data_IF_230962544436
#
_entry.id   IF_230962544436
#
_cell.length_a   1.000
_cell.length_b   1.000
_cell.length_c   1.000
_cell.angle_alpha   90.00
_cell.angle_beta   90.00
_cell.angle_gamma   90.00
#
_symmetry.space_group_name_H-M   'P 1'
#
loop_
_entity.id
_entity.type
_entity.pdbx_description
1 polymer ?
#
# COMPACT_ATOMS: atom_id res chain seq x y z
N UNK A 1 -0.71 29.30 14.95
CA UNK A 1 0.29 28.29 15.84
C UNK A 1 0.35 27.12 15.06
N UNK A 2 -1.07 26.57 14.32
CA UNK A 2 -1.04 25.05 13.84
C UNK A 2 0.03 25.53 12.32
N UNK A 3 -0.13 25.93 11.49
CA UNK A 3 0.99 26.40 10.37
C UNK A 3 2.12 26.08 10.78
N UNK A 4 2.84 26.86 11.87
CA UNK A 4 4.38 26.80 12.11
C UNK A 4 4.96 24.87 12.34
N UNK A 5 3.84 23.95 12.86
CA UNK A 5 3.77 22.91 12.98
C UNK A 5 3.99 21.87 11.39
N UNK A 6 3.02 22.58 10.44
CA UNK A 6 2.75 21.78 9.34
C UNK A 6 3.75 22.01 8.06
N UNK A 7 4.46 23.25 8.10
CA UNK A 7 5.06 23.06 7.40
C UNK A 7 6.13 22.53 7.61
N UNK A 8 7.39 22.35 9.05
CA UNK A 8 8.36 22.09 8.70
C UNK A 8 8.00 20.34 8.75
N UNK A 9 6.67 19.56 8.88
CA UNK A 9 6.76 18.51 8.94
C UNK A 9 6.20 17.86 7.51
N UNK A 10 5.70 19.08 6.57
CA UNK A 10 5.58 18.87 5.08
C UNK A 10 6.64 18.65 4.51
N UNK A 11 7.71 19.84 4.60
CA UNK A 11 8.88 19.64 4.28
C UNK A 11 9.75 18.60 4.92
N UNK A 12 10.09 17.74 6.09
CA UNK A 12 10.53 17.04 6.35
C UNK A 12 10.15 15.41 5.44
N UNK A 13 8.43 15.23 5.38
CA UNK A 13 7.79 14.46 4.60
C UNK A 13 8.38 14.42 3.18
N UNK A 14 8.75 15.62 2.23
CA UNK A 14 9.19 16.09 1.11
C UNK A 14 10.49 15.48 0.62
N UNK A 15 11.31 16.00 1.58
CA UNK A 15 12.71 15.36 2.13
C UNK A 15 12.49 13.79 1.70
N UNK A 16 11.71 13.33 2.91
CA UNK A 16 11.70 11.82 2.97
C UNK A 16 11.24 11.03 1.83
N UNK A 17 10.39 11.33 0.80
CA UNK A 17 10.34 10.87 0.01
C UNK A 17 11.45 10.88 -1.36
N UNK A 18 11.40 12.15 -1.42
CA UNK A 18 12.99 12.24 -2.21
C UNK A 18 14.11 11.39 -1.95
N UNK A 19 14.41 11.10 -0.36
CA UNK A 19 15.78 10.38 0.29
C UNK A 19 14.84 8.82 -0.03
N UNK A 20 13.73 8.35 -0.50
CA UNK A 20 13.35 7.27 -0.64
C UNK A 20 13.67 6.92 -2.29
N UNK A 21 13.12 7.78 -3.04
CA UNK A 21 12.97 7.53 -4.34
C UNK A 21 14.52 7.26 -4.76
N UNK A 22 15.32 8.68 -4.04
CA UNK A 22 16.95 8.14 -4.46
C UNK A 22 17.91 7.29 -4.18
N UNK A 23 17.46 6.28 -3.08
CA UNK A 23 17.80 5.35 -2.87
C UNK A 23 18.49 4.53 -4.54
N UNK A 24 17.96 4.45 -5.26
CA UNK A 24 17.95 3.80 -6.70
C UNK A 24 19.19 4.23 -7.18
N UNK A 25 19.58 5.51 -7.20
CA UNK A 25 20.50 6.17 -8.38
C UNK A 25 21.61 6.97 -8.64
N UNK A 26 21.93 6.86 -6.87
CA UNK A 26 23.67 6.46 -6.30
C UNK A 26 24.47 6.01 -6.77
N UNK A 27 24.79 5.10 -7.09
CA UNK A 27 25.38 3.50 -7.69
C UNK A 27 26.19 4.10 -8.92
N UNK A 28 27.36 4.99 -9.00
CA UNK A 28 28.07 5.24 -10.04
C UNK A 28 28.68 3.78 -10.78
N UNK A 29 27.72 4.03 -11.88
CA UNK A 29 28.31 3.00 -12.74
C UNK A 29 28.08 3.54 -14.21
N UNK A 30 28.90 4.32 -14.51
CA UNK A 30 28.59 4.32 -16.49
C UNK A 30 27.56 5.61 -16.85
N UNK A 31 28.09 6.61 -17.26
CA UNK A 31 27.32 8.21 -17.47
C UNK A 31 26.17 7.47 -18.26
N UNK A 32 26.17 6.56 -19.04
CA UNK A 32 24.93 6.42 -20.41
C UNK A 32 23.48 4.87 -18.93
N UNK A 33 23.97 4.80 -18.53
CA UNK A 33 23.12 3.72 -17.27
C UNK A 33 22.53 4.39 -16.20
N UNK A 34 22.92 5.40 -15.71
CA UNK A 34 22.44 6.62 -14.75
C UNK A 34 21.11 7.02 -15.54
N UNK A 35 21.36 7.50 -16.98
CA UNK A 35 19.95 8.10 -17.09
C UNK A 35 19.21 7.34 -17.71
N UNK A 36 19.66 6.13 -17.85
CA UNK A 36 18.41 5.02 -18.34
C UNK A 36 17.71 4.70 -16.74
N UNK A 37 18.31 4.57 -15.91
CA UNK A 37 17.38 4.46 -14.33
C UNK A 37 17.06 5.03 -14.05
N UNK A 38 17.10 6.37 -14.23
CA UNK A 38 16.35 7.77 -14.10
C UNK A 38 15.10 8.21 -14.73
N UNK A 39 15.30 7.41 -16.11
CA UNK A 39 13.87 7.52 -17.36
C UNK A 39 13.17 6.59 -16.92
N UNK A 40 13.71 5.17 -16.27
CA UNK A 40 12.79 4.24 -16.30
C UNK A 40 12.27 4.65 -14.78
N UNK A 41 12.36 5.17 -13.70
CA UNK A 41 12.00 5.45 -12.95
C UNK A 41 10.96 6.05 -12.73
N UNK A 42 10.91 7.60 -13.70
CA UNK A 42 10.25 8.68 -13.54
C UNK A 42 9.35 7.80 -14.88
N UNK A 43 9.38 6.90 -15.67
CA UNK A 43 8.45 6.60 -16.51
C UNK A 43 7.82 5.39 -15.64
N UNK A 44 7.78 4.37 -14.76
CA UNK A 44 7.35 3.63 -13.62
C UNK A 44 6.34 4.86 -12.59
N UNK A 45 6.83 6.06 -12.55
CA UNK A 45 5.97 6.91 -11.34
C UNK A 45 4.86 7.07 -12.88
N UNK A 46 5.17 7.79 -13.76
CA UNK A 46 4.17 8.15 -15.13
C UNK A 46 3.18 7.24 -15.34
N UNK A 47 3.62 5.98 -15.38
CA UNK A 47 2.90 4.51 -15.59
C UNK A 47 1.54 4.40 -14.67
N UNK A 48 2.47 4.27 -13.06
CA UNK A 48 1.52 4.37 -12.30
C UNK A 48 0.10 5.77 -12.11
N UNK A 49 0.52 6.73 -12.52
CA UNK A 49 0.00 7.74 -12.28
C UNK A 49 -0.87 7.82 -13.73
N UNK A 50 -1.02 7.34 -14.71
CA UNK A 50 -2.09 6.86 -15.45
C UNK A 50 -2.89 5.92 -15.29
N UNK A 51 -2.32 4.88 -14.81
CA UNK A 51 -2.98 3.12 -14.51
C UNK A 51 -3.50 3.82 -12.96
N UNK A 52 -3.17 4.76 -12.07
CA UNK A 52 -4.17 5.50 -11.24
C UNK A 52 -5.30 5.91 -11.43
N UNK A 53 -6.12 5.74 -12.73
CA UNK A 53 -7.22 7.05 -12.66
C UNK A 53 -8.59 6.54 -11.29
N UNK A 54 -8.50 7.89 -10.87
CA UNK A 54 -9.90 8.22 -9.89
C UNK A 54 -11.03 8.09 -10.34
N UNK A 55 -11.22 8.09 -11.63
CA UNK A 55 -12.78 8.42 -12.01
C UNK A 55 -13.62 6.75 -12.41
N UNK A 56 -12.29 5.67 -11.89
CA UNK A 56 -13.07 4.21 -12.36
C UNK A 56 -13.32 4.28 -10.71
N UNK A 57 -15.01 3.84 -10.40
CA UNK A 57 -15.44 3.49 -8.75
C UNK A 57 -14.81 2.43 -8.64
N UNK A 58 -14.96 1.54 -7.53
CA UNK A 58 -14.49 0.45 -6.22
C UNK A 58 -13.56 -0.62 -7.21
N UNK A 59 -13.88 -0.96 -8.42
CA UNK A 59 -12.99 -1.50 -8.88
C UNK A 59 -11.58 -0.93 -9.23
N UNK A 60 -11.05 0.06 -9.55
CA UNK A 60 -9.93 0.86 -9.82
C UNK A 60 -9.41 0.69 -8.55
N UNK A 61 -9.38 1.11 -7.43
CA UNK A 61 -8.99 0.96 -6.05
C UNK A 61 -8.45 -0.34 -5.67
N UNK A 62 -9.28 -1.78 -5.65
CA UNK A 62 -9.17 -3.04 -5.91
C UNK A 62 -7.86 -3.52 -6.72
N UNK A 63 -7.81 -3.01 -8.31
CA UNK A 63 -7.13 -3.30 -9.28
C UNK A 63 -5.20 -3.23 -8.76
N UNK A 64 -5.35 -1.41 -8.03
CA UNK A 64 -4.22 -1.23 -6.97
C UNK A 64 -4.09 -1.80 -5.87
N UNK A 65 -4.38 -1.97 -4.93
CA UNK A 65 -4.05 -3.03 -4.06
C UNK A 65 -3.57 -4.14 -4.26
N UNK A 66 -4.42 -4.73 -5.45
CA UNK A 66 -3.87 -6.37 -5.93
C UNK A 66 -2.77 -6.14 -6.66
N UNK A 67 -2.59 -5.41 -7.34
CA UNK A 67 -1.12 -4.98 -8.43
C UNK A 67 0.18 -4.93 -6.85
N UNK A 68 0.07 -4.10 -5.90
CA UNK A 68 1.00 -3.84 -4.91
C UNK A 68 1.19 -4.99 -3.91
N UNK A 69 -0.10 -6.22 -3.73
CA UNK A 69 -0.19 -7.18 -3.13
C UNK A 69 0.63 -8.22 -3.64
N UNK A 70 1.06 -8.16 -5.49
CA UNK A 70 1.25 -9.11 -5.93
C UNK A 70 2.86 -8.67 -5.79
N UNK A 71 3.10 -7.70 -6.38
CA UNK A 71 4.55 -7.31 -6.11
C UNK A 71 5.39 -7.42 -4.83
N UNK A 72 4.49 -7.37 -3.61
CA UNK A 72 4.94 -7.26 -2.56
C UNK A 72 5.15 -9.02 -2.25
N UNK A 73 4.25 -10.15 -2.71
CA UNK A 73 4.66 -11.05 -2.68
C UNK A 73 5.53 -11.78 -3.34
N UNK A 74 5.29 -10.92 -4.71
CA UNK A 74 6.50 -11.44 -5.70
C UNK A 74 8.20 -11.31 -4.76
N UNK A 75 8.41 -10.13 -4.50
CA UNK A 75 9.07 -9.99 -3.74
C UNK A 75 9.54 -10.47 -2.92
N UNK A 76 9.02 -10.91 -1.78
CA UNK A 76 8.30 -12.26 -0.52
C UNK A 76 9.09 -13.62 -1.08
N UNK A 77 8.77 -14.16 -2.12
CA UNK A 77 9.02 -15.31 -2.51
C UNK A 77 10.37 -15.78 -3.23
N UNK A 78 10.87 -14.31 -4.10
CA UNK A 78 12.13 -14.39 -4.45
C UNK A 78 12.83 -15.03 -3.07
N UNK A 79 13.06 -13.63 -1.98
CA UNK A 79 13.65 -13.92 -0.97
C UNK A 79 13.63 -15.35 -0.40
N UNK A 80 12.49 -15.95 -0.36
CA UNK A 80 12.27 -17.52 0.19
C UNK A 80 13.20 -18.07 -0.36
N UNK A 81 13.06 -18.12 -1.86
CA UNK A 81 13.49 -19.31 -2.52
C UNK A 81 15.03 -19.00 -2.73
N UNK A 82 15.74 -17.26 -2.02
CA UNK A 82 17.03 -17.23 -1.90
C UNK A 82 17.23 -17.91 -0.81
N UNK A 83 16.83 -17.66 0.25
CA UNK A 83 17.25 -18.45 1.92
C UNK A 83 17.14 -19.67 1.43
N UNK A 84 16.68 -20.61 1.06
CA UNK A 84 16.22 -22.09 0.82
C UNK A 84 17.48 -22.57 -0.02
N UNK A 85 17.67 -21.84 -1.03
CA UNK A 85 18.84 -22.31 -1.62
C UNK A 85 20.65 -22.16 -1.19
N UNK A 86 20.60 -21.07 -0.39
CA UNK A 86 21.93 -20.55 0.47
C UNK A 86 22.31 -21.65 1.84
N UNK A 87 21.27 -22.08 2.38
CA UNK A 87 21.12 -23.03 3.58
C UNK A 87 21.97 -22.35 4.75
N UNK A 88 21.57 -21.37 5.08
CA UNK A 88 21.94 -20.78 6.58
C UNK A 88 22.06 -21.35 7.84
N UNK A 89 23.59 -20.99 8.76
CA UNK A 89 23.56 -21.71 9.80
C UNK A 89 22.74 -21.54 10.27
N UNK A 90 21.60 -22.19 10.74
CA UNK A 90 20.33 -21.54 11.88
C UNK A 90 20.73 -21.73 12.93
N UNK A 91 21.52 -22.16 14.05
CA UNK A 91 22.20 -21.62 15.13
C UNK A 91 22.63 -20.39 15.19
N UNK A 92 23.64 -19.79 14.18
CA UNK A 92 24.10 -18.73 14.36
C UNK A 92 23.44 -17.38 13.79
N UNK A 93 22.55 -18.01 13.13
CA UNK A 93 21.67 -16.84 12.57
C UNK A 93 20.63 -16.63 13.90
N UNK A 94 20.22 -17.65 14.44
CA UNK A 94 19.26 -17.23 16.21
C UNK A 94 19.80 -16.45 16.97
N UNK A 95 21.15 -17.00 17.21
CA UNK A 95 22.60 -15.78 17.97
C UNK A 95 22.36 -14.80 17.39
N UNK A 96 22.35 -14.11 16.23
CA UNK A 96 22.32 -13.03 15.76
C UNK A 96 20.35 -12.05 16.51
N UNK A 97 19.68 -12.80 16.17
CA UNK A 97 18.38 -12.26 16.78
C UNK A 97 18.85 -11.32 18.57
N UNK A 98 19.87 -11.99 18.96
CA UNK A 98 19.78 -11.62 20.47
C UNK A 98 20.82 -10.24 20.57
N UNK A 99 20.65 -9.10 21.41
CA UNK A 99 20.99 -7.75 21.59
C UNK A 99 22.50 -8.01 22.37
N UNK A 100 23.34 -8.03 21.51
CA UNK A 100 24.70 -8.17 21.76
C UNK A 100 25.58 -6.08 22.11
N UNK A 101 26.39 -6.64 23.17
CA UNK A 101 27.08 -5.20 23.19
C UNK A 101 27.68 -4.49 22.16
N UNK A 102 27.85 -5.24 20.87
CA UNK A 102 28.72 -5.04 19.98
C UNK A 102 27.30 -4.11 19.10
N UNK A 103 26.46 -3.72 19.57
CA UNK A 103 25.36 -2.90 19.02
C UNK A 103 25.66 -1.52 19.35
N UNK A 104 26.47 -1.54 20.22
CA UNK A 104 26.58 -0.18 21.13
C UNK A 104 28.20 0.55 20.57
N UNK A 105 28.71 -0.38 19.47
CA UNK A 105 29.74 0.31 19.05
C UNK A 105 29.66 1.85 17.52
N UNK A 106 30.11 2.41 17.42
CA UNK A 106 29.69 3.88 16.77
C UNK A 106 29.56 2.70 15.26
N UNK A 107 30.16 2.28 14.99
CA UNK A 107 29.76 1.72 13.57
C UNK A 107 28.41 0.92 12.77
N UNK A 108 28.32 0.20 14.70
CA UNK A 108 26.98 -0.86 14.35
C UNK A 108 25.75 0.06 14.62
N UNK A 109 26.02 1.04 15.39
CA UNK A 109 24.86 1.92 16.02
C UNK A 109 24.21 3.10 14.62
N UNK A 110 25.71 3.65 13.54
CA UNK A 110 25.21 4.13 12.70
C UNK A 110 24.30 3.73 11.63
N UNK A 111 24.72 1.87 11.78
CA UNK A 111 24.07 1.08 10.53
C UNK A 111 22.69 0.84 11.34
N UNK A 112 22.76 0.37 12.17
CA UNK A 112 21.09 -0.18 13.14
C UNK A 112 20.57 1.24 13.11
N UNK A 113 21.10 2.53 13.04
CA UNK A 113 19.80 3.43 13.27
C UNK A 113 19.50 4.11 11.68
N UNK A 114 20.38 3.77 10.66
CA UNK A 114 20.27 3.48 9.21
C UNK A 114 18.76 2.21 8.57
N UNK A 115 19.11 1.05 9.28
CA UNK A 115 18.02 0.03 9.35
C UNK A 115 17.04 0.49 9.74
N UNK A 116 16.69 1.18 11.08
CA UNK A 116 15.45 1.52 11.62
C UNK A 116 14.99 2.74 11.21
N UNK A 117 15.64 3.91 10.24
CA UNK A 117 15.10 4.91 9.18
C UNK A 117 14.83 4.42 8.11
N UNK A 118 15.19 3.26 7.45
CA UNK A 118 14.91 2.72 6.25
C UNK A 118 13.36 1.91 6.64
N UNK A 119 13.06 1.71 7.20
CA UNK A 119 12.33 0.93 7.69
C UNK A 119 10.76 1.46 8.24
N UNK A 120 11.38 2.42 9.09
CA UNK A 120 10.17 3.30 9.29
C UNK A 120 9.96 4.88 8.36
N UNK A 121 9.07 4.42 7.48
CA UNK A 121 9.05 5.82 6.30
C UNK A 121 8.04 6.30 7.00
N UNK A 122 8.71 7.77 7.51
CA UNK A 122 7.44 8.60 7.70
C UNK A 122 6.20 8.65 7.13
N UNK A 123 6.61 8.99 5.63
CA UNK A 123 5.06 9.30 4.88
C UNK A 123 4.16 7.67 4.40
N UNK A 124 5.18 6.88 4.48
CA UNK A 124 3.77 5.38 4.44
C UNK A 124 2.85 5.82 5.83
N UNK A 125 2.85 6.60 7.02
CA UNK A 125 2.12 6.78 8.03
C UNK A 125 1.01 7.99 7.62
N UNK A 126 1.44 9.01 6.69
CA UNK A 126 0.59 9.84 6.59
C UNK A 126 -0.30 9.07 4.67
N UNK A 127 0.13 8.37 4.21
CA UNK A 127 -0.25 7.44 2.99
C UNK A 127 -1.42 6.49 3.53
N UNK A 128 -0.93 5.69 4.40
CA UNK A 128 -2.12 4.65 5.11
C UNK A 128 -3.26 5.51 6.06
N UNK A 129 -2.72 6.47 6.80
CA UNK A 129 -3.74 7.07 7.40
C UNK A 129 -5.29 7.36 6.21
N UNK A 130 -4.63 7.94 5.14
CA UNK A 130 -5.80 8.64 4.05
C UNK A 130 -6.03 6.90 3.33
N UNK A 131 -5.80 6.17 2.99
CA UNK A 131 -6.33 4.96 2.50
C UNK A 131 -7.25 4.41 3.53
N UNK A 132 -6.69 4.52 4.56
CA UNK A 132 -7.75 4.14 6.28
C UNK A 132 -9.09 4.99 6.19
N UNK A 133 -9.32 5.88 5.64
CA UNK A 133 -10.32 7.04 5.38
C UNK A 133 -11.33 7.01 4.55
N UNK A 134 -10.40 6.85 3.24
CA UNK A 134 -11.27 6.39 1.75
C UNK A 134 -12.06 5.13 1.79
N UNK A 135 -11.54 4.10 2.17
CA UNK A 135 -12.48 2.98 1.84
C UNK A 135 -14.04 3.10 3.03
N UNK A 136 -14.19 4.31 3.99
CA UNK A 136 -14.60 4.41 5.20
C UNK A 136 -15.89 5.26 4.94
N UNK A 137 -15.98 5.84 3.56
CA UNK A 137 -16.85 7.02 3.02
C UNK A 137 -17.83 6.78 1.99
N UNK A 138 -17.71 5.23 1.14
CA UNK A 138 -18.08 4.93 0.37
C UNK A 138 -19.28 4.71 0.39
N UNK A 139 -20.34 5.60 -0.12
CA UNK A 139 -21.65 6.31 0.01
C UNK A 139 -22.31 4.65 -0.22
N UNK A 140 -23.26 4.17 0.71
CA UNK A 140 -24.08 2.84 0.68
C UNK A 140 -25.13 2.97 -0.69
N UNK A 141 -25.34 2.46 -1.71
CA UNK A 141 -25.87 2.31 -2.78
C UNK A 141 -27.28 2.88 -2.75
N UNK A 142 -27.19 3.43 -3.13
CA UNK A 142 -28.78 4.26 -3.55
C UNK A 142 -29.69 3.30 -3.65
N UNK A 143 -30.62 3.48 -3.29
CA UNK A 143 -31.99 2.61 -3.70
C UNK A 143 -32.00 3.09 -5.45
N UNK A 144 -31.75 4.25 -5.70
CA UNK A 144 -32.07 4.36 -7.29
C UNK A 144 -31.86 3.82 -8.07
N UNK A 145 -31.00 3.02 -7.85
CA UNK A 145 -30.32 1.21 -8.90
C UNK A 145 -31.39 0.52 -9.02
N UNK A 146 -32.69 0.49 -8.20
CA UNK A 146 -33.37 -0.60 -8.67
C UNK A 146 -34.64 -0.49 -9.17
N UNK A 147 -35.50 1.10 -9.77
CA UNK A 147 -36.03 0.94 -10.00
C UNK A 147 -36.12 1.49 -11.41
N UNK A 148 -35.27 1.19 -11.98
CA UNK A 148 -34.52 0.85 -13.94
C UNK A 148 -35.44 -0.09 -14.27
N UNK A 149 -35.29 -1.38 -13.51
CA UNK A 149 -35.45 -2.93 -14.03
C UNK A 149 -37.22 -3.37 -14.14
N UNK A 150 -37.73 -2.45 -13.45
CA UNK A 150 -39.29 -2.96 -13.80
C UNK A 150 -39.94 -1.88 -13.94
N UNK A 151 -40.68 -1.66 -15.28
CA UNK A 151 -41.58 -2.26 -15.29
C UNK A 151 -42.31 -1.83 -17.06
N UNK A 152 -41.78 -2.77 -18.24
CA UNK A 152 -42.69 -2.28 -19.61
C UNK A 152 -43.71 -2.97 -19.46
N UNK A 153 -44.88 -2.32 -19.53
CA UNK A 153 -46.25 -2.41 -19.72
C UNK A 153 -47.44 -1.37 -19.51
N UNK A 154 -47.89 -0.21 -20.20
CA UNK A 154 -49.40 0.42 -19.87
C UNK A 154 -49.30 0.77 -21.24
N UNK A 155 -50.51 0.32 -22.38
CA UNK A 155 -50.90 0.62 -22.89
C UNK A 155 -51.73 1.86 -22.80
N UNK A 156 -52.11 3.31 -23.35
CA UNK A 156 -53.00 4.19 -22.28
C UNK A 156 -53.80 4.28 -23.88
N UNK A 157 -55.14 4.09 -23.21
CA UNK A 157 -56.45 4.36 -24.03
C UNK A 157 -56.87 5.88 -23.23
N UNK A 158 -57.01 7.05 -24.48
CA UNK A 158 -57.61 7.62 -24.21
C UNK A 158 -59.41 8.12 -24.13
N UNK A 159 -59.44 8.49 -22.79
CA UNK A 159 -60.83 9.14 -22.78
C UNK A 159 -61.22 10.13 -22.14
N UNK A 160 -61.75 11.21 -22.88
CA UNK A 160 -62.31 12.83 -21.97
C UNK A 160 -63.47 13.10 -21.05
N UNK A 161 -63.74 11.82 -20.71
CA UNK A 161 -65.13 12.25 -19.67
C UNK A 161 -64.71 12.56 -18.19
N UNK A 162 -63.70 11.97 -17.82
CA UNK A 162 -63.50 11.41 -16.19
C UNK A 162 -62.83 12.33 -15.59
N UNK A 163 -62.40 13.75 -15.64
CA UNK A 163 -61.10 14.98 -15.36
C UNK A 163 -61.53 15.48 -14.23
N UNK A 164 -62.85 15.68 -13.62
CA UNK A 164 -63.19 16.23 -12.19
C UNK A 164 -62.90 15.01 -11.60
N UNK A 165 -63.20 14.03 -11.33
CA UNK A 165 -62.62 13.37 -9.70
C UNK A 165 -61.15 12.16 -9.83
N UNK A 166 -60.93 12.42 -11.00
CA UNK A 166 -59.52 11.48 -11.28
C UNK A 166 -58.53 12.91 -10.74
N UNK A 167 -58.51 14.03 -10.50
CA UNK A 167 -57.95 15.09 -9.71
C UNK A 167 -57.81 14.85 -8.64
N UNK A 168 -59.15 14.93 -7.90
CA UNK A 168 -58.94 14.26 -6.45
C UNK A 168 -57.99 13.08 -5.89
N UNK A 169 -58.36 11.94 -6.77
CA UNK A 169 -57.70 10.82 -6.28
C UNK A 169 -56.38 11.14 -6.60
N UNK A 170 -56.15 11.35 -7.53
CA UNK A 170 -54.61 11.85 -7.79
C UNK A 170 -53.65 12.81 -6.88
N UNK A 171 -54.54 13.94 -6.61
CA UNK A 171 -53.74 14.63 -5.49
C UNK A 171 -53.87 13.96 -4.17
N UNK A 172 -54.74 12.96 -3.47
CA UNK A 172 -54.38 11.85 -2.66
C UNK A 172 -53.46 11.13 -2.95
N UNK A 173 -53.05 10.35 -3.98
CA UNK A 173 -51.85 9.61 -4.34
C UNK A 173 -51.14 10.13 -4.30
N UNK A 174 -50.75 11.68 -4.62
CA UNK A 174 -49.69 12.24 -4.69
C UNK A 174 -48.81 12.46 -2.94
N UNK A 175 -50.13 12.62 -1.87
CA UNK A 175 -49.56 13.03 -0.75
C UNK A 175 -49.29 11.83 -0.26
N UNK A 176 -49.67 10.82 -0.43
CA UNK A 176 -49.52 9.41 -0.16
C UNK A 176 -48.00 8.70 -0.23
N UNK A 177 -48.04 9.44 -2.10
CA UNK A 177 -46.08 9.22 -2.15
C UNK A 177 -45.01 9.53 -1.80
N UNK A 178 -45.66 11.16 -1.25
CA UNK A 178 -44.66 12.10 -0.82
C UNK A 178 -44.73 11.87 1.07
N UNK A 179 -45.44 11.32 1.63
CA UNK A 179 -45.76 10.79 2.83
C UNK A 179 -44.87 9.82 3.18
N UNK A 180 -44.35 8.40 1.92
CA UNK A 180 -43.72 7.21 2.16
C UNK A 180 -42.40 8.15 2.00
N UNK A 181 -42.14 8.96 0.97
CA UNK A 181 -40.61 9.28 0.64
C UNK A 181 -39.95 10.28 1.68
N UNK A 182 -40.51 10.83 2.56
CA UNK A 182 -40.49 11.25 3.67
C UNK A 182 -39.88 10.17 4.89
N UNK A 183 -41.08 9.71 4.80
CA UNK A 183 -40.58 8.43 5.81
C UNK A 183 -39.63 7.77 5.56
N UNK A 184 -39.56 7.26 4.20
CA UNK A 184 -38.57 6.36 3.78
C UNK A 184 -36.67 7.41 3.68
N UNK A 185 -37.17 8.61 3.64
CA UNK A 185 -36.05 9.52 3.81
C UNK A 185 -35.51 10.26 5.50
N UNK A 186 -36.63 9.57 6.50
CA UNK A 186 -36.68 9.95 7.58
C UNK A 186 -35.76 8.78 8.24
N UNK A 187 -36.58 7.21 7.38
CA UNK A 187 -35.29 5.98 7.87
C UNK A 187 -34.10 6.05 7.59
N UNK A 188 -33.60 6.69 6.41
CA UNK A 188 -32.43 6.71 5.70
C UNK A 188 -31.66 7.44 6.25
N UNK A 189 -32.34 8.87 6.77
CA UNK A 189 -31.59 9.68 7.70
C UNK A 189 -31.03 9.00 9.19
N UNK A 190 -31.96 8.55 9.43
CA UNK A 190 -31.85 7.70 10.79
C UNK A 190 -31.00 6.53 10.77
N UNK A 191 -30.67 5.95 9.84
CA UNK A 191 -29.95 4.60 9.62
C UNK A 191 -28.99 5.31 9.28
N UNK A 192 -28.56 6.35 8.92
CA UNK A 192 -26.92 7.28 8.35
C UNK A 192 -26.24 7.80 9.63
N UNK A 193 -27.53 8.36 10.90
CA UNK A 193 -27.24 9.33 11.92
C UNK A 193 -26.69 8.09 13.37
N UNK A 194 -27.46 6.62 13.01
CA UNK A 194 -26.82 5.31 13.67
C UNK A 194 -25.51 4.77 13.29
N UNK A 195 -24.96 5.38 12.24
CA UNK A 195 -23.80 5.23 11.21
C UNK A 195 -22.46 4.69 11.27
N UNK A 196 -21.97 5.70 12.92
CA UNK A 196 -20.56 6.41 13.23
C UNK A 196 -20.75 6.23 14.92
N UNK A 197 -21.47 5.04 15.30
CA UNK A 197 -21.56 4.80 16.68
C UNK A 197 -19.48 3.79 17.45
N UNK A 198 -19.08 5.11 17.99
CA UNK A 198 -18.08 5.02 18.59
C UNK A 198 -17.77 3.26 18.59
N UNK A 199 -18.64 2.28 19.59
CA UNK A 199 -18.26 1.01 19.16
C UNK A 199 -18.13 0.07 17.39
N UNK A 200 -18.84 0.83 16.72
CA UNK A 200 -18.32 0.07 15.39
C UNK A 200 -17.31 0.62 14.55
N UNK A 201 -16.66 1.81 15.13
CA UNK A 201 -15.41 2.48 15.03
C UNK A 201 -14.32 1.71 15.49
N UNK A 202 -14.32 1.55 16.68
CA UNK A 202 -13.63 0.57 17.66
C UNK A 202 -13.43 -0.59 17.36
N UNK A 203 -14.06 -1.44 16.85
CA UNK A 203 -14.21 -2.71 16.36
C UNK A 203 -13.62 -2.97 14.87
N UNK A 204 -13.67 -1.89 13.92
CA UNK A 204 -13.34 -1.65 12.78
C UNK A 204 -11.87 -1.66 13.02
N UNK A 205 -11.21 -0.75 13.65
CA UNK A 205 -10.00 0.08 14.04
C UNK A 205 -9.64 -1.23 14.57
N UNK A 206 -9.92 -2.34 15.89
CA UNK A 206 -8.72 -3.21 16.25
C UNK A 206 -8.41 -4.32 15.28
N UNK A 207 -9.84 -4.50 13.78
CA UNK A 207 -9.50 -5.25 13.03
C UNK A 207 -8.38 -4.92 12.14
N UNK A 208 -8.72 -3.29 11.63
CA UNK A 208 -7.12 -3.03 10.95
C UNK A 208 -6.46 -3.00 11.76
N UNK A 209 -6.02 -2.74 12.99
CA UNK A 209 -4.73 -2.85 13.55
C UNK A 209 -3.94 -4.31 13.78
N UNK A 210 -4.79 -4.97 13.72
CA UNK A 210 -4.58 -6.47 14.15
C UNK A 210 -3.77 -6.53 12.74
N UNK A 211 -4.64 -6.85 11.88
CA UNK A 211 -4.11 -6.70 10.21
C UNK A 211 -2.85 -5.96 9.93
N UNK A 212 -2.66 -4.33 9.99
CA UNK A 212 -1.49 -4.27 10.01
C UNK A 212 -0.35 -4.66 10.95
N UNK A 213 -0.26 -5.16 12.12
CA UNK A 213 0.54 -5.47 12.91
C UNK A 213 1.01 -7.10 12.38
N UNK A 214 0.07 -8.03 11.78
CA UNK A 214 0.52 -9.18 11.30
C UNK A 214 0.95 -9.10 10.09
N UNK A 215 0.68 -7.88 9.25
CA UNK A 215 1.76 -7.81 8.28
C UNK A 215 2.91 -7.36 8.24
N UNK A 216 3.13 -6.27 9.12
CA UNK A 216 4.35 -5.43 9.36
C UNK A 216 5.10 -6.61 10.14
N UNK A 217 4.89 -7.55 11.01
CA UNK A 217 5.52 -8.28 12.30
C UNK A 217 6.07 -9.39 11.45
N UNK A 218 4.84 -10.00 10.60
CA UNK A 218 5.16 -11.59 9.80
C UNK A 218 5.61 -11.16 8.43
N UNK A 219 5.19 -10.16 7.40
CA UNK A 219 6.07 -9.55 6.24
C UNK A 219 6.78 -9.24 5.91
N UNK A 220 6.96 -8.07 7.08
CA UNK A 220 8.31 -6.81 6.68
C UNK A 220 9.36 -7.28 7.50
N UNK A 221 8.95 -7.89 8.96
CA UNK A 221 10.56 -8.84 9.20
C UNK A 221 11.17 -10.00 9.15
N UNK A 222 10.09 -10.80 8.03
CA UNK A 222 11.06 -11.43 7.65
C UNK A 222 11.46 -11.43 6.63
N UNK A 223 10.78 -10.49 5.51
CA UNK A 223 11.71 -10.02 4.12
C UNK A 223 12.91 -8.95 4.66
N UNK A 224 12.96 -8.28 6.14
CA UNK A 224 14.10 -7.74 6.34
C UNK A 224 15.42 -9.07 6.73
N UNK A 225 14.55 -9.34 7.80
CA UNK A 225 15.62 -11.04 8.32
C UNK A 225 16.42 -11.64 7.08
N UNK A 226 15.56 -11.88 5.80
CA UNK A 226 15.99 -13.35 4.83
C UNK A 226 17.08 -12.02 4.18
N UNK A 227 17.08 -11.04 3.50
CA UNK A 227 17.59 -9.74 3.28
C UNK A 227 19.08 -9.72 3.71
N UNK A 228 18.86 -9.84 5.27
CA UNK A 228 19.85 -9.81 6.09
C UNK A 228 20.97 -10.86 6.06
N UNK A 229 20.11 -12.23 6.31
CA UNK A 229 20.82 -13.35 6.33
C UNK A 229 21.34 -13.56 4.97
N UNK A 230 20.61 -13.11 4.11
CA UNK A 230 21.68 -13.12 2.47
C UNK A 230 22.74 -12.55 2.38
N UNK A 231 22.18 -11.42 3.07
CA UNK A 231 23.71 -10.54 2.80
C UNK A 231 24.94 -11.16 3.75
N UNK A 232 24.71 -11.82 4.89
CA UNK A 232 25.57 -11.95 5.66
C UNK A 232 26.24 -13.24 4.75
N UNK A 233 25.12 -14.22 4.50
CA UNK A 233 26.09 -15.81 4.09
C UNK A 233 26.69 -15.51 2.89
N UNK A 234 26.11 -14.38 2.02
CA UNK A 234 26.90 -14.16 0.54
C UNK A 234 27.94 -13.34 0.54
N UNK A 235 27.97 -12.45 2.02
CA UNK A 235 29.11 -11.53 2.02
C UNK A 235 29.98 -11.87 2.42
N UNK A 236 29.46 -12.21 3.83
CA UNK A 236 30.47 -12.00 5.20
C UNK A 236 31.38 -13.38 5.51
N UNK A 237 31.00 -14.62 5.34
CA UNK A 237 31.38 -16.14 5.12
C UNK A 237 32.58 -15.63 3.48
N UNK A 238 32.33 -15.26 2.77
CA UNK A 238 33.26 -15.31 1.28
C UNK A 238 34.55 -14.22 2.02
N UNK A 239 34.35 -13.39 3.04
CA UNK A 239 35.77 -12.79 3.27
C UNK A 239 36.62 -13.28 4.03
N UNK A 240 35.95 -14.14 4.96
CA UNK A 240 36.92 -15.05 5.71
C UNK A 240 37.59 -15.87 5.19
N UNK A 241 37.39 -15.72 4.50
CA UNK A 241 37.84 -17.14 3.36
C UNK A 241 39.03 -16.00 1.85
N UNK A 242 38.79 -14.93 1.82
CA UNK A 242 39.53 -14.39 1.19
C UNK A 242 40.46 -13.38 1.99
N UNK A 243 40.77 -12.83 3.18
CA UNK A 243 41.43 -12.57 3.64
C UNK A 243 41.64 -10.89 4.15
N UNK A 244 40.60 -10.09 3.27
CA UNK A 244 40.53 -8.98 2.87
C UNK A 244 39.89 -8.02 4.30
N UNK A 245 40.29 -7.72 5.35
CA UNK A 245 38.92 -7.10 6.08
C UNK A 245 38.56 -5.85 6.63
N UNK A 246 38.89 -4.88 5.20
CA UNK A 246 37.73 -3.67 5.13
C UNK A 246 36.74 -4.03 3.89
N UNK A 247 35.79 -3.27 4.06
CA UNK A 247 34.40 -3.23 3.24
C UNK A 247 32.94 -4.04 3.72
N UNK A 248 32.22 -3.41 4.10
CA UNK A 248 30.63 -3.47 3.90
C UNK A 248 30.43 -4.04 2.61
N UNK A 249 29.10 -5.25 2.41
CA UNK A 249 29.17 -5.48 0.98
C UNK A 249 28.14 -4.35 0.41
N UNK A 250 29.40 -3.79 -0.55
CA UNK A 250 28.47 -2.71 -1.33
C UNK A 250 28.12 -2.91 -2.59
N UNK A 251 26.81 -2.70 -2.95
CA UNK A 251 26.17 -2.62 -4.50
C UNK A 251 26.77 -3.06 -5.04
N UNK A 252 28.08 -2.04 -5.43
CA UNK A 252 29.37 -2.90 -6.39
C UNK A 252 29.96 -4.25 -6.17
N UNK A 253 30.11 -4.88 -4.68
CA UNK A 253 30.40 -6.48 -5.05
C UNK A 253 29.26 -6.89 -4.86
N UNK A 254 27.95 -6.85 -4.70
CA UNK A 254 26.69 -7.52 -5.41
C UNK A 254 26.86 -7.75 -6.97
N UNK A 255 26.89 -5.95 -7.39
CA UNK A 255 27.00 -6.24 -8.88
C UNK A 255 27.98 -7.22 -9.30
N UNK A 256 29.16 -7.57 -8.88
CA UNK A 256 30.30 -8.24 -9.84
C UNK A 256 29.96 -9.71 -8.91
N UNK A 257 29.40 -10.14 -7.97
CA UNK A 257 28.73 -11.72 -8.16
C UNK A 257 27.98 -11.77 -8.46
N UNK A 258 27.11 -10.98 -8.96
CA UNK A 258 25.58 -10.78 -10.30
C UNK A 258 26.73 -11.00 -11.68
N UNK A 259 27.74 -10.46 -11.63
CA UNK A 259 28.74 -10.58 -13.10
C UNK A 259 28.99 -11.84 -13.09
N UNK A 260 29.52 -12.03 -12.43
CA UNK A 260 30.35 -13.80 -12.29
C UNK A 260 29.77 -14.50 -12.61
N UNK A 261 28.64 -14.82 -11.68
CA UNK A 261 27.66 -15.91 -11.73
C UNK A 261 26.85 -16.22 -13.23
N UNK A 262 25.91 -14.90 -13.45
CA UNK A 262 25.90 -14.63 -14.80
C UNK A 262 26.42 -14.62 -15.88
N UNK A 263 27.67 -13.97 -15.97
CA UNK A 263 28.57 -14.27 -17.27
C UNK A 263 29.27 -15.58 -17.42
N UNK A 264 29.12 -16.83 -16.30
CA UNK A 264 29.37 -17.69 -16.90
C UNK A 264 28.09 -18.20 -17.70
N UNK A 265 26.92 -17.93 -17.64
CA UNK A 265 26.11 -19.07 -18.30
C UNK A 265 26.15 -18.87 -20.05
N UNK A 266 27.20 -17.39 -20.78
CA UNK A 266 27.36 -17.24 -21.89
C UNK A 266 28.99 -17.86 -22.13
N UNK A 267 29.43 -19.23 -21.72
CA UNK A 267 29.87 -20.12 -22.76
C UNK A 267 28.93 -21.26 -22.78
N UNK A 268 28.06 -21.86 -23.09
CA UNK A 268 27.39 -23.04 -24.10
C UNK A 268 27.35 -22.53 -25.74
#
# INVERSE_FOLDING_TARGET
>A
MAMGVLYPLYAFSDIAIIATDMAGDLVKSSRNCLYAGVVITAADVVIILVAYRPDGGARSMRAFDVIIACLVLAAFVSFFVLLVRIKPDWPHVFEGYLPSKVLAAPGALYTGTGIIGATVMPHGLFLGSRLSTIDRLAPAPSASARSSATDLTAVEPDLPFLDRSVSKLKKILTHMEEDEKDELRKVAVEANSDFVGVGWVRTHLAHATVDIVLSLLCFAITINSAILIVAATSFYYRRDASGTGEGVGDLFDAYALIKEYIGKGMNI
#
